data_IF_180407594902
#
_entry.id   IF_180407594902
#
_cell.length_a   1.000
_cell.length_b   1.000
_cell.length_c   1.000
_cell.angle_alpha   90.00
_cell.angle_beta   90.00
_cell.angle_gamma   90.00
#
_symmetry.space_group_name_H-M   'P 1'
#
loop_
_entity.id
_entity.type
_entity.pdbx_description
1 polymer ?
#
# COMPACT_ATOMS: atom_id res chain seq x y z
N UNK A 1 -3.12 1.91 31.23
CA UNK A 1 -3.87 2.44 29.77
C UNK A 1 -4.93 1.84 29.30
N UNK A 2 -5.66 2.96 28.88
CA UNK A 2 -7.27 2.52 28.25
C UNK A 2 -7.47 2.39 26.81
N UNK A 3 -7.87 1.28 26.57
CA UNK A 3 -8.08 1.13 24.53
C UNK A 3 -9.46 1.87 24.96
N UNK A 4 -9.28 2.50 23.87
CA UNK A 4 -10.36 2.86 23.08
C UNK A 4 -10.70 2.40 21.92
N UNK A 5 -12.23 2.15 21.68
CA UNK A 5 -12.77 1.61 20.57
C UNK A 5 -12.93 3.34 19.55
N UNK A 6 -12.53 3.15 18.00
CA UNK A 6 -12.33 3.99 17.41
C UNK A 6 -13.19 3.32 15.49
N UNK A 7 -13.50 4.38 14.98
CA UNK A 7 -13.75 4.00 13.12
C UNK A 7 -12.36 3.45 13.18
N UNK A 8 -12.44 3.01 12.24
CA UNK A 8 -10.59 3.33 11.45
C UNK A 8 -10.89 4.45 10.47
N UNK A 9 -11.82 4.49 10.16
CA UNK A 9 -11.66 6.01 9.30
C UNK A 9 -11.35 7.38 10.10
N UNK A 10 -11.87 7.26 11.45
CA UNK A 10 -11.05 8.53 12.50
C UNK A 10 -9.57 8.28 12.20
N UNK A 11 -8.30 7.06 12.03
CA UNK A 11 -7.48 6.53 12.35
C UNK A 11 -7.06 6.67 10.90
N UNK A 12 -7.65 6.58 9.87
CA UNK A 12 -6.86 6.78 8.51
C UNK A 12 -7.37 7.00 7.68
N UNK A 13 -6.54 7.37 6.24
CA UNK A 13 -7.22 7.92 5.01
C UNK A 13 -6.69 7.01 4.06
N UNK A 14 -7.53 6.54 3.17
CA UNK A 14 -7.43 6.16 1.83
C UNK A 14 -6.62 6.71 0.90
N UNK A 15 -5.72 6.46 0.34
CA UNK A 15 -4.67 7.48 -0.49
C UNK A 15 -5.22 6.94 -1.85
N UNK A 16 -5.63 7.62 -2.88
CA UNK A 16 -6.68 7.41 -3.92
C UNK A 16 -5.43 8.34 -5.56
N UNK A 17 -4.18 8.59 -4.48
CA UNK A 17 -3.24 9.47 -5.93
C UNK A 17 -2.72 8.82 -6.84
N UNK A 18 -3.29 8.80 -8.25
CA UNK A 18 -3.06 8.05 -9.51
C UNK A 18 -1.75 8.41 -9.99
N UNK A 19 -1.33 7.06 -10.38
CA UNK A 19 -0.41 7.59 -10.70
C UNK A 19 0.03 8.08 -12.42
N UNK A 20 -0.89 8.57 -13.09
CA UNK A 20 -1.04 8.99 -14.58
C UNK A 20 0.32 10.69 -14.78
N UNK A 21 0.85 10.90 -13.73
CA UNK A 21 1.72 11.98 -14.15
C UNK A 21 3.42 11.46 -14.24
N UNK A 22 3.42 10.47 -13.77
CA UNK A 22 5.11 10.01 -14.23
C UNK A 22 5.66 9.25 -14.65
N UNK A 23 5.03 9.18 -15.85
CA UNK A 23 5.46 7.96 -17.11
C UNK A 23 7.10 7.49 -17.05
N UNK A 24 7.60 9.27 -16.75
CA UNK A 24 8.87 9.25 -16.55
C UNK A 24 10.17 8.50 -15.65
N UNK A 25 9.13 8.40 -14.45
CA UNK A 25 10.21 7.67 -13.36
C UNK A 25 10.38 6.76 -13.00
N UNK A 26 11.32 5.34 -12.79
CA UNK A 26 11.21 4.26 -12.38
C UNK A 26 11.00 4.51 -11.39
N UNK A 27 9.85 3.50 -10.98
CA UNK A 27 9.16 3.36 -9.41
C UNK A 27 9.39 2.15 -8.80
N UNK A 28 9.59 1.79 -7.69
CA UNK A 28 9.26 0.32 -7.37
C UNK A 28 7.62 0.31 -7.79
N UNK A 29 7.41 -1.46 -7.99
CA UNK A 29 5.89 -1.84 -8.19
C UNK A 29 5.46 -2.82 -6.87
N UNK A 30 4.67 -2.82 -6.47
CA UNK A 30 4.06 -3.62 -5.87
C UNK A 30 2.81 -4.32 -6.18
N UNK A 31 2.26 -5.61 -6.91
CA UNK A 31 1.46 -5.90 -6.99
C UNK A 31 1.05 -7.34 -5.87
N UNK A 32 0.06 -7.51 -5.89
CA UNK A 32 -0.41 -8.89 -4.63
C UNK A 32 0.62 -9.98 -4.85
N UNK A 33 1.04 -10.38 -5.96
CA UNK A 33 1.59 -11.20 -6.33
C UNK A 33 3.01 -10.87 -5.14
N UNK A 34 3.47 -9.89 -5.19
CA UNK A 34 4.55 -9.73 -4.38
C UNK A 34 4.53 -9.74 -2.85
N UNK A 35 3.36 -9.60 -2.18
CA UNK A 35 3.19 -9.38 -0.80
C UNK A 35 2.89 -11.05 -0.58
N UNK A 36 3.63 -11.94 0.21
CA UNK A 36 3.43 -13.09 1.09
C UNK A 36 2.41 -13.37 1.64
N UNK A 37 1.70 -14.13 1.61
CA UNK A 37 0.34 -14.28 2.45
C UNK A 37 0.77 -14.67 3.98
N UNK A 38 0.21 -13.57 4.34
CA UNK A 38 0.13 -13.77 6.25
C UNK A 38 1.35 -13.68 6.80
N UNK A 39 2.42 -12.95 6.38
CA UNK A 39 3.49 -12.76 7.00
C UNK A 39 3.90 -11.25 6.94
N UNK A 40 3.50 -10.39 6.50
CA UNK A 40 3.65 -8.70 6.53
C UNK A 40 5.02 -8.63 5.41
N UNK A 41 5.61 -9.60 4.92
CA UNK A 41 6.55 -9.48 4.03
C UNK A 41 6.32 -8.81 2.19
N UNK A 42 7.12 -8.80 1.85
CA UNK A 42 7.44 -8.37 0.37
C UNK A 42 8.24 -9.92 -0.25
N UNK A 43 7.81 -10.62 -1.46
CA UNK A 43 8.58 -12.04 -2.12
C UNK A 43 9.69 -10.92 -2.47
N UNK A 44 9.47 -9.79 -3.45
CA UNK A 44 9.87 -9.32 -4.42
C UNK A 44 9.62 -7.87 -4.69
N UNK A 45 10.21 -7.32 -5.77
CA UNK A 45 9.88 -5.91 -6.01
C UNK A 45 9.57 -5.68 -7.36
N UNK A 46 8.44 -5.58 -8.23
CA UNK A 46 9.08 -5.10 -9.38
C UNK A 46 9.07 -3.68 -9.82
N UNK A 47 9.36 -3.96 -11.51
CA UNK A 47 9.45 -2.46 -12.16
C UNK A 47 8.14 -2.19 -12.79
N UNK A 48 7.63 -0.55 -12.35
CA UNK A 48 6.77 0.25 -13.28
C UNK A 48 6.33 -0.28 -14.87
N UNK A 49 7.33 -0.16 -15.26
CA UNK A 49 7.75 -0.42 -16.60
C UNK A 49 6.94 -2.00 -17.36
N UNK A 50 6.98 -2.86 -16.39
CA UNK A 50 6.94 -3.99 -16.74
C UNK A 50 4.79 -3.83 -16.62
N UNK A 51 4.40 -2.99 -16.03
CA UNK A 51 2.98 -2.94 -15.68
C UNK A 51 2.46 -1.82 -16.33
N UNK A 52 1.09 -1.84 -17.65
CA UNK A 52 0.10 -1.20 -18.16
C UNK A 52 -1.08 -0.36 -17.69
N UNK A 53 -1.59 -1.17 -16.44
CA UNK A 53 -2.77 -0.66 -15.56
C UNK A 53 -2.09 0.31 -15.19
N UNK A 54 -3.70 1.00 -13.98
CA UNK A 54 -3.47 2.07 -13.56
C UNK A 54 -3.16 1.63 -12.12
N UNK A 55 -2.83 2.58 -11.61
CA UNK A 55 -1.61 2.49 -10.49
C UNK A 55 -1.88 3.54 -9.34
N UNK A 56 -1.58 2.66 -8.20
CA UNK A 56 -1.98 4.28 -7.09
C UNK A 56 -0.47 4.29 -6.32
N UNK A 57 -0.30 5.71 -6.09
CA UNK A 57 1.21 5.74 -4.85
C UNK A 57 0.85 5.64 -3.77
N UNK A 58 2.01 4.92 -2.99
CA UNK A 58 2.27 5.07 -1.93
C UNK A 58 3.30 5.94 -1.39
N UNK A 59 3.48 6.24 0.03
CA UNK A 59 4.69 6.23 0.67
C UNK A 59 5.53 5.87 1.93
N UNK A 60 6.81 6.15 2.06
CA UNK A 60 6.51 5.27 3.26
C UNK A 60 6.24 5.59 4.25
N UNK A 61 6.10 4.62 5.25
CA UNK A 61 4.69 4.62 6.27
C UNK A 61 3.63 4.30 6.05
N UNK A 62 3.11 4.47 4.79
CA UNK A 62 1.66 3.73 4.55
C UNK A 62 1.64 1.97 4.47
N UNK A 63 0.52 1.83 4.80
CA UNK A 63 -0.22 0.37 4.50
C UNK A 63 -0.79 -0.13 3.21
N UNK A 64 -0.46 -1.10 2.80
CA UNK A 64 -0.46 -1.44 1.82
C UNK A 64 -1.68 -2.93 1.61
N UNK A 65 -2.72 -2.60 2.22
CA UNK A 65 -3.49 -4.01 2.36
C UNK A 65 -4.35 -4.32 0.78
N UNK A 66 -3.93 -5.79 0.80
CA UNK A 66 -4.70 -6.26 -0.56
C UNK A 66 -6.34 -6.69 -0.21
N UNK A 67 -7.06 -5.43 -1.35
CA UNK A 67 -8.30 -6.04 -0.88
C UNK A 67 -8.75 -6.94 -1.84
N UNK A 68 -8.50 -7.53 -2.89
CA UNK A 68 -8.66 -8.32 -3.34
C UNK A 68 -8.04 -9.79 -2.35
N UNK A 69 -9.58 -10.38 -2.30
CA UNK A 69 -9.13 -11.41 -1.53
C UNK A 69 -8.57 -11.44 -0.21
N UNK A 70 -9.08 -10.74 0.78
CA UNK A 70 -8.42 -9.98 1.96
C UNK A 70 -8.21 -10.84 3.13
N UNK A 71 -8.97 -12.62 3.05
CA UNK A 71 -8.56 -13.51 3.62
C UNK A 71 -6.96 -13.97 3.46
N UNK A 72 -6.64 -13.69 2.81
CA UNK A 72 -5.05 -14.15 2.16
C UNK A 72 -4.25 -12.89 3.12
N UNK A 73 -4.61 -12.18 3.85
CA UNK A 73 -3.90 -11.23 5.02
C UNK A 73 -2.39 -11.06 3.85
N UNK A 74 -2.92 -10.60 2.71
CA UNK A 74 -1.07 -9.76 1.51
C UNK A 74 -1.39 -8.53 2.25
N UNK A 75 -0.83 -7.82 3.14
CA UNK A 75 -0.16 -6.18 4.08
C UNK A 75 0.98 -6.59 4.44
N UNK A 76 1.13 -5.19 3.65
CA UNK A 76 2.75 -4.72 3.52
C UNK A 76 2.69 -3.09 4.11
N UNK A 77 3.82 -3.40 5.62
CA UNK A 77 3.91 -2.03 5.76
C UNK A 77 4.82 -1.33 4.80
N UNK A 78 4.90 -0.37 4.34
CA UNK A 78 5.82 0.96 3.28
C UNK A 78 6.87 0.85 3.97
N UNK A 79 8.09 0.56 3.45
CA UNK A 79 9.52 0.75 3.89
C UNK A 79 10.27 2.22 3.03
N UNK A 80 9.61 1.95 2.05
CA UNK A 80 10.21 2.78 0.68
C UNK A 80 8.62 3.68 -0.08
N UNK A 81 9.00 4.37 -1.18
CA UNK A 81 7.90 5.07 -1.61
C UNK A 81 7.87 4.61 -3.40
N UNK A 82 6.62 4.49 -3.74
CA UNK A 82 6.60 4.00 -4.88
C UNK A 82 4.99 3.22 -5.42
N UNK A 83 4.84 2.74 -6.72
CA UNK A 83 2.94 2.81 -6.77
C UNK A 83 2.83 1.00 -6.34
N UNK A 84 1.58 1.14 -6.60
CA UNK A 84 0.78 -0.57 -6.33
C UNK A 84 -0.39 -0.56 -7.34
N UNK A 85 -0.21 -2.17 -7.90
CA UNK A 85 -1.78 -2.56 -7.93
C UNK A 85 -2.84 -1.57 -7.49
N UNK A 86 -3.95 -1.53 -8.45
CA UNK A 86 -5.06 -1.50 -7.63
C UNK A 86 -6.10 -2.33 -6.79
N UNK A 87 -5.30 -3.19 -7.06
CA UNK A 87 -6.29 -4.02 -6.11
C UNK A 87 -5.49 -4.30 -4.87
N UNK A 88 -4.28 -3.24 -4.68
CA UNK A 88 -4.40 -2.75 -3.40
C UNK A 88 -4.51 -1.50 -2.78
N UNK A 89 -5.28 -1.28 -1.49
CA UNK A 89 -5.59 0.26 -0.78
C UNK A 89 -4.28 0.08 -0.13
N UNK A 90 -4.57 1.80 -0.29
CA UNK A 90 -3.09 2.55 0.22
C UNK A 90 -3.67 3.01 1.50
N UNK A 91 -3.63 2.86 2.81
CA UNK A 91 -3.97 2.87 4.14
C UNK A 91 -3.22 4.08 4.46
N UNK A 92 -3.11 5.56 5.12
CA UNK A 92 -2.34 6.16 5.49
C UNK A 92 -2.98 6.95 6.82
N UNK A 93 -2.21 6.66 7.89
CA UNK A 93 -2.17 7.66 9.23
C UNK A 93 -2.36 8.79 8.83
N UNK A 94 -3.87 9.13 9.79
CA UNK A 94 -3.47 10.41 10.09
C UNK A 94 -3.13 11.07 11.17
N UNK A 95 -2.41 10.55 12.02
CA UNK A 95 -1.37 10.89 13.06
C UNK A 95 -0.20 9.86 12.86
N UNK A 96 1.00 10.47 12.17
CA UNK A 96 2.21 9.42 11.83
C UNK A 96 3.00 9.57 13.36
N UNK A 97 3.02 10.66 14.40
CA UNK A 97 3.67 10.38 15.50
C UNK A 97 3.73 9.03 17.03
N UNK A 98 2.34 8.60 16.40
CA UNK A 98 1.81 7.04 17.67
C UNK A 98 2.00 6.22 17.05
N UNK A 99 3.36 5.58 17.11
CA UNK A 99 3.69 4.59 16.36
C UNK A 99 4.69 3.61 17.65
#
# INVERSE_FOLDING_TARGET
MDWKEINLSDALVEVRDRAKEFSEIVLPYIGLEHIEKDSLKLSEVGDIQDVISDKTFFKSNDILFGTLRPYFRKVYFAKFEGVCSTDITVLRSKNPQKA
#
